data_IF_181060726924
#
_entry.id   IF_181060726924
#
_cell.length_a   1.000
_cell.length_b   1.000
_cell.length_c   1.000
_cell.angle_alpha   90.00
_cell.angle_beta   90.00
_cell.angle_gamma   90.00
#
_symmetry.space_group_name_H-M   'P 1'
#
loop_
_entity.id
_entity.type
_entity.pdbx_description
1 polymer ?
#
# COMPACT_ATOMS: atom_id res chain seq x y z
N UNK A 1 -14.84 17.07 16.41
CA UNK A 1 -14.32 17.21 15.66
C UNK A 1 -14.28 17.19 14.33
N UNK A 2 -13.91 18.13 13.47
CA UNK A 2 -13.85 18.26 11.69
C UNK A 2 -12.80 17.01 11.16
N UNK A 3 -14.13 16.61 10.65
CA UNK A 3 -13.62 15.18 9.54
C UNK A 3 -12.44 16.20 8.46
N UNK A 4 -11.62 15.99 8.41
CA UNK A 4 -10.29 16.50 8.05
C UNK A 4 -10.51 16.04 6.74
N UNK A 5 -10.69 16.65 5.38
CA UNK A 5 -10.61 16.18 4.00
C UNK A 5 -9.02 15.70 3.82
N UNK A 6 -9.19 14.41 4.18
CA UNK A 6 -7.04 13.98 4.00
C UNK A 6 -7.43 13.47 2.53
N UNK A 7 -8.48 13.30 2.25
CA UNK A 7 -8.45 12.35 0.35
C UNK A 7 -8.54 13.06 -0.65
N UNK A 8 -8.64 14.71 -0.20
CA UNK A 8 -8.46 16.02 -1.00
C UNK A 8 -6.58 16.63 -1.21
N UNK A 9 -6.03 15.90 0.06
CA UNK A 9 -4.69 16.62 -0.05
C UNK A 9 -3.72 15.01 -0.21
N UNK A 10 -4.08 14.64 -0.40
CA UNK A 10 -2.64 13.02 -1.31
C UNK A 10 -3.89 12.55 -2.67
N UNK A 11 -2.47 12.26 -3.37
CA UNK A 11 -2.65 11.52 -4.52
C UNK A 11 -2.82 10.03 -4.84
N UNK A 12 -3.19 9.65 -5.58
CA UNK A 12 -3.26 7.71 -6.01
C UNK A 12 -1.70 7.29 -6.39
N UNK A 13 -0.76 8.41 -6.72
CA UNK A 13 0.31 8.14 -6.46
C UNK A 13 0.85 7.75 -5.32
N UNK A 14 1.06 8.96 -4.51
CA UNK A 14 1.58 9.30 -3.47
C UNK A 14 1.07 8.27 -2.66
N UNK A 15 -0.39 7.77 -3.00
CA UNK A 15 -0.92 6.94 -1.45
C UNK A 15 -0.10 5.17 -2.18
N UNK A 16 0.25 5.15 -3.46
CA UNK A 16 1.09 4.10 -3.81
C UNK A 16 2.49 4.10 -3.80
N UNK A 17 3.31 5.00 -3.62
CA UNK A 17 4.60 5.22 -3.25
C UNK A 17 4.52 5.14 -1.38
N UNK A 18 3.98 5.08 -1.26
CA UNK A 18 3.90 4.80 0.52
C UNK A 18 3.52 3.55 0.56
N UNK A 19 2.59 2.98 -0.01
CA UNK A 19 2.37 1.44 0.37
C UNK A 19 3.29 0.58 -0.38
N UNK A 20 4.04 0.91 -1.21
CA UNK A 20 5.50 0.24 -1.82
C UNK A 20 6.35 0.85 -0.68
N UNK A 21 6.60 2.26 0.10
CA UNK A 21 7.67 1.45 0.25
C UNK A 21 7.22 1.10 2.20
N UNK A 22 6.29 0.75 2.77
CA UNK A 22 5.58 0.08 3.63
C UNK A 22 5.51 -1.20 3.38
N UNK A 23 5.67 -1.88 2.32
CA UNK A 23 5.94 -3.16 1.87
C UNK A 23 7.11 -3.59 2.12
N UNK A 24 7.94 -2.92 1.01
CA UNK A 24 9.74 -2.38 1.49
C UNK A 24 10.30 -3.32 2.56
N UNK A 25 9.75 -1.93 3.68
CA UNK A 25 9.88 -2.03 5.03
C UNK A 25 9.71 -3.22 5.82
N UNK A 26 8.34 -3.98 5.65
CA UNK A 26 8.11 -5.00 6.34
C UNK A 26 8.67 -5.82 5.75
N UNK A 27 9.02 -6.07 4.15
CA UNK A 27 9.66 -7.18 3.75
C UNK A 27 10.94 -7.13 4.56
N UNK A 28 11.67 -6.00 5.13
CA UNK A 28 13.37 -6.34 5.55
C UNK A 28 12.97 -6.51 6.88
N UNK A 29 11.98 -6.10 8.02
CA UNK A 29 12.28 -6.09 9.34
C UNK A 29 11.35 -7.03 9.73
N UNK A 30 10.33 -7.72 9.17
CA UNK A 30 9.32 -8.57 9.48
C UNK A 30 10.17 -10.05 9.77
N UNK A 31 10.82 -10.56 8.91
CA UNK A 31 11.75 -12.00 9.11
C UNK A 31 12.46 -11.45 10.63
N UNK A 32 13.20 -10.85 11.04
CA UNK A 32 13.73 -10.79 12.02
C UNK A 32 12.80 -10.51 13.26
N UNK A 33 11.70 -9.93 13.42
CA UNK A 33 10.60 -9.72 14.38
C UNK A 33 9.89 -11.10 14.64
N UNK A 34 9.89 -11.82 13.63
CA UNK A 34 8.91 -13.39 13.49
C UNK A 34 10.10 -13.92 14.44
N UNK A 35 11.54 -14.06 14.15
CA UNK A 35 12.45 -14.57 14.54
C UNK A 35 12.73 -14.43 16.16
N UNK A 36 12.83 -12.72 16.65
CA UNK A 36 12.54 -12.40 17.76
C UNK A 36 11.18 -12.41 18.57
N UNK A 37 10.09 -13.09 17.97
CA UNK A 37 8.94 -13.00 18.88
C UNK A 37 8.21 -12.20 18.91
N UNK A 38 8.39 -10.58 18.44
CA UNK A 38 7.61 -9.79 18.17
C UNK A 38 6.72 -9.45 18.01
N UNK A 39 6.26 -10.57 16.63
CA UNK A 39 5.21 -10.59 15.68
C UNK A 39 5.35 -11.73 15.40
N UNK A 40 3.88 -12.07 15.79
CA UNK A 40 3.54 -13.28 15.30
C UNK A 40 3.25 -13.83 13.56
N UNK A 41 3.62 -14.93 12.81
CA UNK A 41 4.31 -14.57 11.64
C UNK A 41 2.32 -15.13 10.83
N UNK A 42 1.60 -15.48 11.47
CA UNK A 42 -0.03 -14.99 10.74
C UNK A 42 0.09 -14.33 10.47
N UNK A 43 0.53 -12.90 11.58
CA UNK A 43 -0.21 -11.14 11.58
C UNK A 43 0.44 -10.86 10.51
N UNK A 44 1.69 -10.95 10.62
CA UNK A 44 2.75 -10.21 9.90
C UNK A 44 2.69 -11.10 8.37
N UNK A 45 2.13 -12.52 7.81
CA UNK A 45 1.83 -12.72 7.13
C UNK A 45 0.45 -11.61 6.08
N UNK A 46 -0.83 -11.76 6.94
CA UNK A 46 -1.63 -11.09 7.01
C UNK A 46 -1.57 -9.24 6.77
N UNK A 47 -0.97 -8.69 7.70
CA UNK A 47 -0.54 -6.93 6.96
C UNK A 47 0.62 -7.20 5.85
N UNK A 48 1.42 -8.17 5.44
CA UNK A 48 1.55 -8.11 4.07
C UNK A 48 0.47 -8.27 2.75
N UNK A 49 0.06 -9.24 3.07
CA UNK A 49 -1.15 -9.26 2.11
C UNK A 49 -2.09 -8.23 1.63
N UNK A 50 -2.78 -7.54 2.92
CA UNK A 50 -3.38 -6.50 2.93
C UNK A 50 -2.69 -5.13 1.93
N UNK A 51 -1.63 -5.12 2.42
CA UNK A 51 -1.10 -4.25 1.80
C UNK A 51 -0.80 -4.78 0.42
N UNK A 52 -0.62 -5.55 -0.23
CA UNK A 52 -0.37 -6.41 -1.52
C UNK A 52 -1.49 -5.86 -2.34
N UNK A 53 -2.80 -6.16 -1.54
CA UNK A 53 -4.03 -6.00 -2.10
C UNK A 53 -4.53 -4.74 -1.84
N UNK A 54 -4.09 -3.54 -1.24
CA UNK A 54 -3.73 -2.27 -1.50
C UNK A 54 -3.05 -1.76 -2.92
N UNK A 55 -2.29 -2.05 -2.77
CA UNK A 55 -1.22 -2.20 -3.99
C UNK A 55 -2.15 -2.43 -5.45
N UNK A 56 -2.63 -3.53 -5.67
CA UNK A 56 -3.39 -3.90 -6.63
C UNK A 56 -4.31 -3.03 -7.10
N UNK A 57 -5.07 -2.39 -5.87
CA UNK A 57 -6.15 -1.68 -6.08
C UNK A 57 -6.01 -0.14 -6.61
N UNK A 58 -5.04 0.62 -6.15
CA UNK A 58 -4.38 1.58 -6.08
C UNK A 58 -4.01 1.67 -7.90
N UNK A 59 -3.52 0.68 -8.27
CA UNK A 59 -2.40 0.30 -9.60
C UNK A 59 -3.81 0.34 -10.87
N UNK A 60 -4.90 -0.26 -10.41
CA UNK A 60 -6.06 -0.24 -10.98
C UNK A 60 -7.02 0.91 -11.17
N UNK A 61 -6.72 1.76 -10.17
CA UNK A 61 -7.51 3.07 -10.33
C UNK A 61 -6.66 3.85 -10.50
N UNK A 62 -5.35 3.98 -10.69
CA UNK A 62 -4.49 4.68 -11.56
C UNK A 62 -4.60 4.47 -12.85
N UNK A 63 -4.56 2.92 -13.56
CA UNK A 63 -5.16 2.91 -15.19
C UNK A 63 -6.50 3.72 -15.45
N UNK A 64 -7.45 3.40 -14.97
CA UNK A 64 -8.65 3.98 -14.89
C UNK A 64 -8.43 5.58 -15.26
N UNK A 65 -7.59 6.14 -14.24
CA UNK A 65 -7.65 7.27 -14.53
C UNK A 65 -6.55 7.96 -15.21
N UNK A 66 -5.59 7.27 -15.71
CA UNK A 66 -4.84 7.35 -16.84
C UNK A 66 -5.79 8.11 -18.34
N UNK A 67 -5.46 8.75 -19.12
CA UNK A 67 -6.04 9.10 -20.43
C UNK A 67 -5.90 8.02 -21.07
N UNK A 68 -7.18 7.67 -21.89
CA UNK A 68 -6.81 6.80 -22.90
C UNK A 68 -6.10 7.76 -24.25
N UNK A 69 -4.84 7.35 -24.12
CA UNK A 69 -4.11 8.31 -25.41
C UNK A 69 -3.71 7.23 -26.39
N UNK A 70 -4.57 7.79 -27.57
CA UNK A 70 -4.08 7.34 -28.96
C UNK A 70 -5.03 5.80 -29.00
N UNK A 71 -6.37 6.15 -29.65
CA UNK A 71 -6.76 5.31 -30.11
C UNK A 71 -7.78 6.03 -31.54
N UNK A 72 -7.20 7.00 -32.18
CA UNK A 72 -7.18 7.42 -33.65
C UNK A 72 -5.98 8.45 -33.95
#
# INVERSE_FOLDING_TARGET
>A
MSEKNFTQQITLEEMQEEVKRELATRNRVYPRWIQDGKIKKDVADFRVLVLEALQIFLQNELRKTAPQKDLF
#
